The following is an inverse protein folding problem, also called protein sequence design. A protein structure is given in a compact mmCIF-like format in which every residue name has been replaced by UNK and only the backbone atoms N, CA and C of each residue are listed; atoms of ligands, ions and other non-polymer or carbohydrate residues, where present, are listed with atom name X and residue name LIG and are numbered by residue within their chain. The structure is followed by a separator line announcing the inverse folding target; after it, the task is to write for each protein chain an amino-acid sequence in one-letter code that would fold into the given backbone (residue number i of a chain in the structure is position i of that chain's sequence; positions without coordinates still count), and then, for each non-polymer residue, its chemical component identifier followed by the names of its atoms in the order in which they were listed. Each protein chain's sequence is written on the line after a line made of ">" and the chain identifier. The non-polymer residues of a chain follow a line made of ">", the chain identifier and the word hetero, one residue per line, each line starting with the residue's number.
data_IF_071781409863
#
_entry.id   IF_071781409863
#
_cell.length_a   1.000
_cell.length_b   1.000
_cell.length_c   1.000
_cell.angle_alpha   90.00
_cell.angle_beta   90.00
_cell.angle_gamma   90.00
#
_symmetry.space_group_name_H-M   'P 1'
#
loop_
_entity.id
_entity.type
_entity.pdbx_description
1 polymer ?
#
# COMPACT_ATOMS: atom_id res chain seq x y z
N UNK A 1 4.60 -7.56 13.23
CA UNK A 1 4.90 -6.86 11.83
C UNK A 1 4.96 -6.06 11.58
N UNK A 2 6.09 -5.29 11.17
CA UNK A 2 5.53 -3.40 10.67
C UNK A 2 5.48 -3.58 8.68
N UNK A 3 4.49 -2.87 8.54
CA UNK A 3 5.20 -2.36 6.99
C UNK A 3 5.78 -1.18 7.01
N UNK A 4 6.07 -1.00 5.85
CA UNK A 4 7.27 0.07 4.87
C UNK A 4 6.33 0.90 5.46
N UNK A 5 6.58 2.46 5.26
CA UNK A 5 6.21 3.98 4.87
C UNK A 5 5.60 3.92 3.76
N UNK A 6 6.65 3.31 2.73
CA UNK A 6 6.06 3.01 1.00
C UNK A 6 5.29 2.65 0.95
N UNK A 7 5.19 1.36 1.84
CA UNK A 7 3.82 0.34 1.55
C UNK A 7 2.54 0.62 2.22
N UNK A 8 2.56 1.42 2.92
CA UNK A 8 1.53 2.35 3.75
C UNK A 8 0.85 3.68 3.16
N UNK A 9 2.14 4.33 2.29
CA UNK A 9 1.32 5.42 1.32
C UNK A 9 1.38 4.65 -0.44
N UNK A 10 1.26 3.94 -0.45
CA UNK A 10 0.92 3.57 -1.66
C UNK A 10 -0.57 2.60 -1.14
N UNK A 11 -0.75 2.54 -0.27
CA UNK A 11 -2.50 2.09 0.04
C UNK A 11 -3.12 3.35 0.55
N UNK A 12 -2.67 4.42 0.87
CA UNK A 12 -3.09 5.24 1.38
C UNK A 12 -3.43 6.72 0.27
N UNK A 13 -2.67 6.11 -1.13
CA UNK A 13 -2.93 6.97 -2.56
C UNK A 13 -4.04 6.24 -3.13
N UNK A 14 -3.77 4.78 -2.91
CA UNK A 14 -5.00 3.86 -4.05
C UNK A 14 -5.84 4.49 -3.12
N UNK A 15 -6.76 4.32 -1.51
CA UNK A 15 -7.67 4.35 -1.19
C UNK A 15 -8.60 6.36 -1.50
N UNK A 16 -7.36 6.98 -1.69
CA UNK A 16 -7.63 8.72 -2.10
C UNK A 16 -8.38 8.74 -3.20
N UNK A 17 -7.66 7.75 -4.05
CA UNK A 17 -8.32 7.88 -5.45
C UNK A 17 -9.58 7.17 -5.44
N UNK A 18 -9.70 6.05 -4.56
CA UNK A 18 -11.00 5.09 -4.99
C UNK A 18 -12.20 6.42 -4.56
N UNK A 19 -12.37 7.10 -3.56
CA UNK A 19 -13.09 7.50 -2.81
C UNK A 19 -13.24 9.36 -3.63
N UNK A 20 -11.91 9.89 -4.21
CA UNK A 20 -11.92 11.57 -4.40
C UNK A 20 -13.32 11.67 -5.41
N UNK A 21 -14.39 12.72 -5.79
CA UNK A 21 -14.81 12.73 -6.31
C UNK A 21 -14.07 13.92 -7.83
N UNK A 22 -12.98 14.23 -7.31
CA UNK A 22 -12.37 14.89 -8.64
C UNK A 22 -11.79 13.84 -9.56
N UNK A 23 -12.00 14.20 -10.72
CA UNK A 23 -11.46 13.22 -12.11
C UNK A 23 -9.84 13.26 -12.09
N UNK A 24 -9.43 14.53 -11.62
CA UNK A 24 -7.95 14.41 -11.88
C UNK A 24 -7.10 14.72 -10.61
N UNK A 25 -6.64 13.81 -10.11
CA UNK A 25 -6.06 14.42 -8.41
C UNK A 25 -4.59 14.43 -8.73
N UNK A 26 -4.54 15.41 -7.56
CA UNK A 26 -3.03 15.65 -7.81
C UNK A 26 -1.88 15.30 -6.69
N UNK A 27 -0.38 15.09 -6.95
CA UNK A 27 0.20 14.65 -5.68
C UNK A 27 0.03 15.52 -4.61
N UNK A 28 -0.49 16.67 -4.87
CA UNK A 28 -0.51 17.47 -3.86
C UNK A 28 -1.76 17.11 -3.22
N UNK A 29 -2.91 17.30 -3.66
CA UNK A 29 -4.19 16.48 -3.43
C UNK A 29 -3.72 15.49 -1.73
N UNK A 30 -3.10 14.62 -2.23
CA UNK A 30 -3.07 13.63 -1.26
C UNK A 30 -1.93 13.60 -0.25
N UNK A 31 -0.89 14.70 -0.30
CA UNK A 31 0.47 14.90 0.57
C UNK A 31 -0.86 15.92 1.44
N UNK A 32 -1.33 17.06 0.41
CA UNK A 32 -2.32 17.50 1.95
C UNK A 32 -3.14 17.15 2.62
N UNK A 33 -3.64 16.17 2.40
CA UNK A 33 -4.65 15.28 2.94
C UNK A 33 -4.44 14.21 3.53
N UNK A 34 -3.25 13.66 3.84
CA UNK A 34 -2.52 12.83 5.05
C UNK A 34 -1.51 13.76 5.65
N UNK A 35 -1.03 14.61 4.95
CA UNK A 35 -0.20 15.54 5.71
C UNK A 35 1.38 14.50 5.47
N UNK A 36 1.46 13.98 4.47
CA UNK A 36 2.70 13.13 3.88
C UNK A 36 3.84 14.42 2.87
N UNK A 37 4.97 14.09 2.51
CA UNK A 37 5.67 14.98 2.08
C UNK A 37 5.68 14.28 0.33
N UNK A 38 5.46 15.34 -0.33
CA UNK A 38 4.87 14.76 -1.81
C UNK A 38 6.32 14.23 -2.25
N UNK A 39 7.61 14.61 -1.97
CA UNK A 39 8.77 13.88 -2.60
C UNK A 39 8.86 12.40 -1.90
N UNK A 40 8.52 11.75 -0.50
CA UNK A 40 7.49 10.48 -0.47
C UNK A 40 6.92 9.77 -1.61
N UNK A 41 5.72 10.74 -1.89
CA UNK A 41 4.55 9.88 -2.90
C UNK A 41 5.09 10.25 -4.13
N UNK A 42 5.79 11.20 -4.53
CA UNK A 42 6.54 10.86 -5.77
C UNK A 42 6.89 9.34 -6.15
N UNK A 43 7.25 8.50 -5.63
CA UNK A 43 8.07 7.43 -5.45
C UNK A 43 7.24 6.27 -5.43
N UNK A 44 6.18 6.99 -4.51
CA UNK A 44 5.16 5.44 -4.74
C UNK A 44 4.48 5.91 -5.99
N UNK A 45 3.90 7.06 -6.27
CA UNK A 45 3.42 7.15 -7.17
C UNK A 45 3.84 6.81 -8.77
N UNK A 46 5.32 6.85 -9.09
CA UNK A 46 5.95 6.38 -9.78
C UNK A 46 5.95 4.71 -9.89
N UNK A 47 5.87 3.82 -8.77
CA UNK A 47 5.90 2.78 -8.50
C UNK A 47 4.57 1.83 -9.08
N UNK A 48 3.27 2.53 -8.57
CA UNK A 48 2.00 2.50 -8.68
C UNK A 48 1.43 2.58 -10.07
N UNK A 49 2.39 3.82 -11.23
CA UNK A 49 2.06 3.80 -12.18
C UNK A 49 2.57 2.87 -12.99
N UNK A 50 3.94 1.99 -12.90
CA UNK A 50 4.88 1.48 -13.10
C UNK A 50 4.48 -0.16 -12.88
N UNK A 51 3.37 -0.48 -11.86
CA UNK A 51 2.88 -1.69 -11.47
C UNK A 51 1.09 -1.38 -11.79
N UNK A 52 0.85 -0.42 -13.13
CA UNK A 52 -0.62 -0.72 -13.57
C UNK A 52 -1.27 -0.35 -12.84
N UNK A 53 -1.48 -0.10 -11.38
CA UNK A 53 -2.79 0.46 -10.83
C UNK A 53 -2.92 1.32 -11.00
N UNK A 54 -2.16 2.97 -11.14
CA UNK A 54 -2.70 4.08 -11.96
C UNK A 54 -2.24 4.59 -13.02
N UNK A 55 -3.14 5.35 -13.27
CA UNK A 55 -2.53 6.14 -14.63
C UNK A 55 -2.03 7.58 -14.21
N UNK A 56 -0.67 7.89 -14.13
CA UNK A 56 -0.50 9.69 -14.31
C UNK A 56 -0.22 10.31 -15.46
N UNK A 57 -0.93 11.62 -15.78
CA UNK A 57 -0.52 12.15 -16.60
C UNK A 57 0.30 13.07 -16.23
N UNK A 58 1.17 14.01 -17.26
CA UNK A 58 2.13 14.95 -16.92
C UNK A 58 1.71 16.05 -17.43
N UNK A 59 1.96 17.79 -17.01
CA UNK A 59 1.70 18.60 -17.67
C UNK A 59 0.80 19.91 -16.23
N UNK A 60 0.40 20.32 -16.76
CA UNK A 60 -0.27 22.04 -16.11
C UNK A 60 -1.65 21.37 -15.78
N UNK A 61 -1.91 20.55 -16.30
CA UNK A 61 -4.08 19.70 -16.11
C UNK A 61 -3.28 18.56 -15.83
N UNK A 62 -2.23 17.70 -15.79
CA UNK A 62 -1.58 16.68 -14.78
C UNK A 62 -2.42 15.94 -13.72
N UNK A 63 -2.49 14.79 -13.48
CA UNK A 63 -2.64 14.07 -12.29
C UNK A 63 -2.34 12.66 -12.44
N UNK A 64 -3.38 12.11 -11.15
CA UNK A 64 -3.05 10.79 -10.81
C UNK A 64 -4.44 10.10 -11.20
N UNK A 65 -5.04 9.42 -11.32
CA UNK A 65 -6.35 8.03 -11.20
C UNK A 65 -5.87 6.90 -11.09
N UNK A 66 -7.12 6.04 -10.18
CA UNK A 66 -7.15 4.41 -10.62
C UNK A 66 -6.84 4.34 -12.20
N UNK A 67 -6.44 3.40 -12.55
CA UNK A 67 -6.29 2.64 -14.09
C UNK A 67 -7.35 1.25 -13.62
N UNK A 68 -7.73 0.59 -12.29
CA UNK A 68 -8.28 -0.70 -12.78
C UNK A 68 -9.05 -0.34 -11.30
N UNK A 69 -10.51 -1.23 -11.45
CA UNK A 69 -11.33 -0.99 -10.70
C UNK A 69 -10.81 -1.36 -8.82
N UNK A 70 -11.11 -0.68 -7.75
CA UNK A 70 -11.08 -1.52 -6.47
C UNK A 70 -11.21 -3.04 -5.75
N UNK A 71 -12.30 -3.49 -6.67
CA UNK A 71 -12.47 -4.90 -6.31
C UNK A 71 -11.73 -5.62 -6.96
N UNK A 72 -10.81 -5.28 -8.25
CA UNK A 72 -9.97 -5.90 -8.68
C UNK A 72 -8.32 -5.64 -7.89
N UNK A 73 -8.09 -4.70 -6.60
CA UNK A 73 -6.63 -4.70 -6.39
C UNK A 73 -6.94 -5.38 -5.00
N UNK A 74 -6.85 -6.72 -4.72
CA UNK A 74 -6.07 -7.28 -3.42
C UNK A 74 -4.95 -6.45 -2.88
N UNK A 75 -5.26 -6.82 -1.54
CA UNK A 75 -4.94 -5.85 -0.46
C UNK A 75 -3.69 -6.59 0.18
N UNK A 76 -3.68 -8.16 -0.04
CA UNK A 76 -2.57 -9.11 0.33
C UNK A 76 -1.65 -9.24 -0.69
N UNK A 77 -2.31 -9.23 -1.83
CA UNK A 77 -1.34 -9.43 -3.11
C UNK A 77 -0.45 -7.89 -3.12
N UNK A 78 -0.56 -6.64 -2.85
CA UNK A 78 0.16 -5.40 -3.19
C UNK A 78 0.77 -5.32 -1.66
N UNK A 79 0.44 -5.44 -0.47
CA UNK A 79 1.14 -5.40 0.90
C UNK A 79 2.78 -6.69 0.27
N UNK A 80 2.36 -7.98 0.19
CA UNK A 80 3.44 -8.93 -0.05
C UNK A 80 4.08 -8.28 -1.31
N UNK A 81 3.68 -7.97 -2.54
CA UNK A 81 4.91 -7.45 -3.27
C UNK A 81 5.47 -6.26 -2.61
N UNK A 82 4.95 -5.66 -2.65
CA UNK A 82 5.64 -4.20 -1.67
C UNK A 82 6.84 -4.26 -0.58
N UNK A 83 6.25 -5.19 0.22
CA UNK A 83 7.15 -5.72 1.63
C UNK A 83 8.15 -7.01 1.20
N UNK A 84 8.63 -7.64 -0.20
CA UNK A 84 9.10 -8.56 -0.64
C UNK A 84 10.44 -8.50 0.04
N UNK A 85 11.22 -7.53 0.10
CA UNK A 85 12.03 -6.83 0.35
C UNK A 85 12.73 -6.76 1.61
N UNK A 86 11.23 -6.84 2.47
CA UNK A 86 11.74 -6.41 4.07
C UNK A 86 12.31 -7.85 5.16
N UNK A 87 12.90 -7.80 5.59
CA UNK A 87 13.42 -9.16 6.72
C UNK A 87 12.88 -8.70 7.73
N UNK A 88 11.85 -9.31 8.13
CA UNK A 88 11.01 -9.79 9.33
C UNK A 88 12.22 -9.89 10.64
N UNK A 89 13.35 -10.94 10.41
CA UNK A 89 14.13 -11.63 11.47
C UNK A 89 15.56 -11.84 10.30
N UNK A 90 16.32 -11.55 10.99
CA UNK A 90 17.90 -11.71 10.28
C UNK A 90 18.06 -12.85 9.68
N UNK A 91 17.57 -14.34 10.11
CA UNK A 91 17.78 -14.86 9.30
C UNK A 91 17.09 -15.58 8.48
N UNK A 92 16.10 -14.50 7.60
CA UNK A 92 15.56 -14.55 6.29
C UNK A 92 16.30 -13.85 5.29
N UNK A 93 17.39 -12.50 5.63
CA UNK A 93 18.24 -12.22 4.97
C UNK A 93 19.31 -13.00 4.37
N UNK A 94 20.03 -12.43 3.58
CA UNK A 94 21.09 -12.74 3.03
C UNK A 94 22.36 -12.94 3.67
N UNK A 95 22.40 -12.10 4.53
CA UNK A 95 23.32 -11.49 5.62
C UNK A 95 23.16 -12.15 7.17
N UNK A 96 22.70 -13.59 7.11
CA UNK A 96 22.34 -13.97 8.35
C UNK A 96 23.67 -15.00 9.17
N UNK A 97 23.64 -14.55 10.12
CA UNK A 97 24.79 -15.33 11.08
C UNK A 97 24.18 -15.59 12.46
N UNK A 98 23.10 -15.87 11.99
CA UNK A 98 22.56 -16.50 13.56
C UNK A 98 23.12 -18.60 13.46
N UNK A 99 23.90 -18.53 14.27
CA UNK A 99 24.39 -20.34 14.34
C UNK A 99 23.65 -21.23 14.77
N UNK A 100 22.18 -21.10 15.10
CA UNK A 100 21.20 -22.15 15.52
C UNK A 100 20.81 -22.18 14.22
N UNK A 101 20.07 -21.29 13.08
CA UNK A 101 19.64 -21.63 12.19
C UNK A 101 19.26 -22.63 11.47
N UNK A 102 20.51 -23.78 11.09
CA UNK A 102 20.37 -25.13 11.01
C UNK A 102 18.88 -25.41 11.33
N UNK A 103 19.16 -25.59 12.95
CA UNK A 103 18.34 -26.02 13.58
C UNK A 103 17.00 -25.75 14.15
N UNK A 104 17.05 -24.19 13.90
CA UNK A 104 16.08 -22.98 14.51
C UNK A 104 14.68 -23.38 14.59
N UNK A 105 13.78 -24.01 15.28
CA UNK A 105 11.99 -24.09 15.26
C UNK A 105 11.91 -22.29 15.57
N UNK A 106 12.30 -21.51 16.06
CA UNK A 106 11.76 -20.27 16.11
C UNK A 106 11.68 -19.54 14.19
N UNK A 107 12.91 -19.85 13.51
CA UNK A 107 12.82 -19.51 12.10
C UNK A 107 11.52 -19.58 11.47
N UNK A 108 11.01 -21.05 11.91
CA UNK A 108 10.06 -21.64 11.04
C UNK A 108 9.04 -20.73 11.56
N UNK A 109 8.84 -21.00 12.73
CA UNK A 109 7.04 -20.34 13.37
C UNK A 109 7.21 -18.81 12.80
N UNK A 110 8.08 -17.88 12.97
CA UNK A 110 8.31 -16.47 12.38
C UNK A 110 7.75 -16.44 10.83
N UNK A 111 8.09 -18.02 10.10
CA UNK A 111 7.58 -17.79 8.90
C UNK A 111 6.42 -17.66 8.64
N UNK A 112 5.78 -19.01 9.35
CA UNK A 112 4.01 -19.68 9.37
C UNK A 112 3.32 -18.06 9.89
N UNK A 113 4.23 -17.42 10.85
CA UNK A 113 3.34 -15.90 11.26
C UNK A 113 3.01 -14.91 10.02
N UNK A 114 4.40 -14.95 9.39
CA UNK A 114 4.84 -13.97 8.24
C UNK A 114 3.49 -14.44 6.99
N UNK A 115 3.30 -15.30 6.36
CA UNK A 115 2.40 -16.04 6.04
C UNK A 115 1.21 -15.99 6.20
N UNK A 116 0.41 -15.88 7.84
CA UNK A 116 -0.72 -15.88 8.27
C UNK A 116 -1.00 -14.69 7.94
N UNK A 117 -0.25 -13.34 7.91
CA UNK A 117 -0.41 -12.26 7.77
C UNK A 117 -0.86 -11.60 6.73
N UNK A 118 -0.14 -12.13 5.73
CA UNK A 118 -0.18 -12.06 4.21
C UNK A 118 -1.96 -12.83 3.57
N UNK A 119 -1.68 -13.80 3.86
CA UNK A 119 -3.19 -14.70 3.80
C UNK A 119 -3.97 -14.43 4.29
N UNK A 120 -4.19 -13.49 5.34
CA UNK A 120 -5.52 -12.63 6.13
C UNK A 120 -5.74 -11.64 5.02
N UNK A 121 -4.63 -10.44 5.15
CA UNK A 121 -4.94 -9.56 4.13
C UNK A 121 -5.33 -10.09 2.54
N UNK A 122 -4.80 -10.83 1.96
CA UNK A 122 -5.51 -11.58 0.72
C UNK A 122 -7.00 -11.57 0.65
N UNK A 123 -7.96 -11.73 1.69
CA UNK A 123 -9.17 -11.95 1.83
C UNK A 123 -10.36 -10.24 1.51
N UNK A 124 -9.12 -9.46 1.70
CA UNK A 124 -9.62 -8.28 0.94
C UNK A 124 -8.98 -7.54 -0.16
N UNK A 125 -10.06 -6.49 -1.10
CA UNK A 125 -9.51 -5.82 -1.89
C UNK A 125 -9.84 -4.31 -1.72
N UNK A 126 -9.60 -3.43 -2.39
CA UNK A 126 -9.37 -1.96 -1.92
C UNK A 126 -10.88 -1.43 -1.97
N UNK A 127 -12.02 -2.63 -3.00
CA UNK A 127 -13.23 -2.14 -2.38
C UNK A 127 -13.83 -2.44 -1.26
N UNK A 128 -13.43 -3.08 -0.39
CA UNK A 128 -13.51 -3.61 1.01
C UNK A 128 -13.09 -2.38 2.04
N UNK A 129 -12.37 -1.58 1.25
CA UNK A 129 -11.71 -0.21 2.05
C UNK A 129 -12.84 0.74 2.19
N UNK A 130 -13.58 0.82 1.55
CA UNK A 130 -14.33 2.34 0.48
C UNK A 130 -15.83 1.75 0.65
N UNK A 131 -16.18 0.78 0.80
CA UNK A 131 -17.69 0.05 0.59
C UNK A 131 -18.39 -0.44 1.97
N UNK A 132 -17.73 -0.36 3.38
CA UNK A 132 -17.94 -0.52 4.50
C UNK A 132 -19.48 0.43 4.55
N UNK A 133 -20.67 -0.04 5.66
CA UNK A 133 -21.25 0.91 5.49
C UNK A 133 -21.00 2.31 6.62
N UNK A 134 -19.92 2.92 6.37
CA UNK A 134 -19.02 4.26 6.97
C UNK A 134 -18.47 5.29 5.39
N UNK A 135 -19.02 5.01 4.47
CA UNK A 135 -18.46 5.42 3.24
C UNK A 135 -18.64 6.96 3.60
N UNK A 136 -19.79 7.34 3.61
CA UNK A 136 -20.32 8.72 3.76
C UNK A 136 -19.35 9.42 4.77
N UNK A 137 -18.82 9.32 5.43
CA UNK A 137 -17.75 9.71 6.30
C UNK A 137 -16.30 9.67 5.88
N UNK A 138 -15.84 8.45 5.02
CA UNK A 138 -14.39 8.91 4.13
C UNK A 138 -14.06 10.00 3.47
N UNK A 139 -14.69 10.40 2.59
CA UNK A 139 -14.99 11.07 1.11
C UNK A 139 -15.50 12.42 1.84
N UNK A 140 -15.73 12.63 3.03
CA UNK A 140 -16.47 13.93 4.12
C UNK A 140 -15.24 14.18 4.79
N UNK A 141 -14.51 13.37 5.44
CA UNK A 141 -13.12 13.84 6.35
C UNK A 141 -12.22 13.80 5.26
N UNK A 142 -12.49 13.72 3.62
CA UNK A 142 -11.14 14.02 3.10
C UNK A 142 -11.79 15.84 2.36
N UNK A 143 -13.14 16.31 2.31
CA UNK A 143 -13.19 17.41 1.88
C UNK A 143 -13.53 18.05 3.37
N UNK A 144 -12.74 18.04 4.45
CA UNK A 144 -13.06 18.57 5.40
C UNK A 144 -11.67 19.02 5.80
N UNK A 145 -10.26 18.76 5.32
CA UNK A 145 -9.12 18.79 5.63
C UNK A 145 -8.48 19.39 4.55
#
# INVERSE_FOLDING_TARGET
>A
MNITRFTDYALRVLIYLSVSEKDIVTIKDVADSYNISKNHLMKVVQELSAQGFIEATRGKNGGIKLHILPEQINIGNLVREFEQSTTLVECFGSNNQCVITPACQLKKIFLGAKEHFFKYLEKYTLQDLICDSRDEHLAQIFLSA
#
